data_IF_810776818447
#
_entry.id   IF_810776818447
#
_cell.length_a   1.000
_cell.length_b   1.000
_cell.length_c   1.000
_cell.angle_alpha   90.00
_cell.angle_beta   90.00
_cell.angle_gamma   90.00
#
_symmetry.space_group_name_H-M   'P 1'
#
loop_
_entity.id
_entity.type
_entity.pdbx_description
1 polymer ?
#
# COMPACT_ATOMS: atom_id res chain seq x y z
N UNK A 1 -3.00 -43.44 -3.43
CA UNK A 1 -2.83 -42.21 -4.51
C UNK A 1 -1.96 -41.03 -3.84
N UNK A 2 -0.69 -40.92 -4.20
CA UNK A 2 -0.15 -40.00 -3.78
C UNK A 2 0.04 -38.69 -5.08
N UNK A 3 -0.20 -37.45 -4.75
CA UNK A 3 -0.13 -36.74 -5.08
C UNK A 3 1.66 -36.09 -6.09
N UNK A 4 1.87 -35.48 -6.85
CA UNK A 4 2.89 -35.18 -7.13
C UNK A 4 3.67 -33.99 -6.86
N UNK A 5 5.00 -34.00 -6.32
CA UNK A 5 5.69 -33.15 -6.14
C UNK A 5 6.01 -31.70 -7.38
N UNK A 6 5.03 -31.65 -8.55
CA UNK A 6 5.14 -30.50 -9.02
C UNK A 6 3.63 -29.59 -9.05
N UNK A 7 2.62 -29.90 -8.00
CA UNK A 7 1.66 -28.99 -7.63
C UNK A 7 2.33 -28.36 -6.60
N UNK A 8 3.31 -28.50 -5.55
CA UNK A 8 4.03 -28.20 -4.80
C UNK A 8 4.89 -26.72 -4.89
N UNK A 9 5.19 -27.10 -6.18
CA UNK A 9 6.30 -25.91 -6.50
C UNK A 9 5.86 -24.74 -7.24
N UNK A 10 4.49 -24.41 -7.65
CA UNK A 10 3.81 -23.23 -8.10
C UNK A 10 3.42 -22.07 -7.34
N UNK A 11 3.85 -22.84 -5.91
CA UNK A 11 3.53 -21.66 -5.30
C UNK A 11 4.61 -20.76 -4.45
N UNK A 12 6.08 -21.20 -5.26
CA UNK A 12 7.25 -20.68 -4.59
C UNK A 12 7.94 -20.70 -5.95
N UNK A 13 7.70 -19.38 -6.45
CA UNK A 13 8.88 -18.94 -7.37
C UNK A 13 8.60 -17.95 -8.18
N UNK A 14 9.60 -16.45 -8.10
CA UNK A 14 9.71 -15.59 -8.76
C UNK A 14 9.04 -14.35 -8.08
N UNK A 15 9.34 -14.13 -7.18
CA UNK A 15 9.32 -12.57 -6.87
C UNK A 15 10.46 -11.58 -7.84
N UNK A 16 11.00 -11.44 -8.95
CA UNK A 16 12.10 -10.34 -9.36
C UNK A 16 12.03 -8.97 -8.43
N UNK A 17 12.91 -8.94 -7.69
CA UNK A 17 13.51 -7.44 -7.06
C UNK A 17 14.19 -7.00 -7.63
N UNK A 18 14.03 -5.70 -7.76
CA UNK A 18 15.22 -4.41 -8.64
C UNK A 18 15.16 -4.36 -10.06
N UNK A 19 15.00 -3.21 -10.23
CA UNK A 19 16.02 -2.19 -11.34
C UNK A 19 15.28 -0.61 -10.63
N UNK A 20 16.52 -0.18 -10.79
CA UNK A 20 17.62 0.88 -10.34
C UNK A 20 16.87 2.04 -11.24
N UNK A 21 16.49 3.12 -10.96
CA UNK A 21 16.01 4.32 -11.47
C UNK A 21 17.16 4.84 -11.99
N UNK A 22 17.95 5.22 -13.06
CA UNK A 22 18.80 5.90 -13.53
C UNK A 22 18.03 7.11 -14.26
N UNK A 23 18.54 8.07 -13.02
CA UNK A 23 18.72 9.30 -13.87
C UNK A 23 19.51 9.45 -15.24
N UNK A 24 19.09 10.42 -16.02
CA UNK A 24 19.42 10.41 -17.76
C UNK A 24 17.98 11.38 -18.61
N UNK A 25 17.96 12.22 -18.65
CA UNK A 25 17.79 12.94 -19.93
C UNK A 25 16.34 13.02 -20.90
N UNK A 26 16.30 14.49 -21.02
CA UNK A 26 15.14 15.09 -21.97
C UNK A 26 13.69 15.35 -21.37
N UNK A 27 13.34 16.58 -20.93
CA UNK A 27 12.14 17.38 -21.21
C UNK A 27 12.44 17.97 -22.92
N UNK A 28 11.78 17.14 -23.98
CA UNK A 28 11.59 17.73 -24.40
C UNK A 28 10.32 16.36 -25.80
N UNK A 29 8.91 17.23 -25.40
CA UNK A 29 8.27 16.65 -26.33
C UNK A 29 7.51 15.59 -25.87
N UNK A 30 7.00 15.90 -24.65
CA UNK A 30 6.03 14.60 -23.74
C UNK A 30 4.11 15.41 -24.67
N UNK A 31 3.54 14.67 -25.44
CA UNK A 31 2.12 14.75 -25.88
C UNK A 31 1.09 15.09 -24.70
N UNK A 32 0.21 15.82 -24.63
CA UNK A 32 -0.65 15.89 -23.13
C UNK A 32 -1.41 14.88 -23.09
N UNK A 33 -1.22 13.61 -23.89
CA UNK A 33 -1.84 12.58 -23.96
C UNK A 33 -1.33 11.39 -23.47
N UNK A 34 0.16 11.56 -23.61
CA UNK A 34 1.21 10.30 -23.19
C UNK A 34 1.54 10.78 -21.45
N UNK A 35 0.91 12.21 -20.63
CA UNK A 35 0.88 12.35 -19.49
C UNK A 35 -0.35 11.93 -18.53
N UNK A 36 -1.06 11.63 -19.49
CA UNK A 36 -2.61 10.71 -18.77
C UNK A 36 -1.93 9.43 -18.72
N UNK A 37 -1.96 8.36 -19.30
CA UNK A 37 -1.20 7.53 -19.17
C UNK A 37 -0.40 7.00 -17.90
N UNK A 38 0.67 7.93 -17.31
CA UNK A 38 1.79 7.96 -16.48
C UNK A 38 0.89 8.16 -15.29
N UNK A 39 -0.36 9.48 -15.09
CA UNK A 39 -0.86 9.33 -13.98
C UNK A 39 -1.99 8.65 -14.45
N UNK A 40 -2.83 7.68 -14.98
CA UNK A 40 -3.40 6.38 -14.34
C UNK A 40 -2.56 5.55 -13.58
N UNK A 41 -1.45 5.25 -13.39
CA UNK A 41 -0.37 4.17 -12.93
C UNK A 41 -0.62 4.52 -11.81
N UNK A 42 -1.50 4.21 -10.72
CA UNK A 42 -1.47 2.65 -9.81
C UNK A 42 -2.59 3.91 -8.33
N UNK A 43 -3.79 3.99 -8.95
CA UNK A 43 -4.71 4.02 -7.84
C UNK A 43 -5.49 3.00 -8.49
N UNK A 44 -6.26 2.22 -8.99
CA UNK A 44 -7.20 1.44 -9.14
C UNK A 44 -6.94 1.48 -7.80
N UNK A 45 -8.98 1.13 -7.02
CA UNK A 45 -9.44 1.09 -5.63
C UNK A 45 -9.12 -0.59 -5.42
N UNK A 46 -8.39 -1.10 -4.75
CA UNK A 46 -7.95 -2.48 -4.60
C UNK A 46 -9.42 -3.35 -4.16
N UNK A 47 -9.93 -3.98 -5.53
CA UNK A 47 -10.52 -5.14 -5.70
C UNK A 47 -10.82 -6.14 -5.01
N UNK A 48 -11.76 -6.35 -3.41
CA UNK A 48 -11.47 -7.54 -3.07
C UNK A 48 -11.23 -8.92 -3.17
N UNK A 49 -10.19 -8.89 -2.36
CA UNK A 49 -10.19 -11.32 -2.30
C UNK A 49 -10.20 -11.54 -1.35
N UNK A 50 -10.21 -10.99 0.11
CA UNK A 50 -11.01 -11.48 1.18
C UNK A 50 -11.48 -9.96 2.11
N UNK A 51 -12.66 -10.83 3.25
CA UNK A 51 -13.37 -10.28 3.80
C UNK A 51 -11.94 -9.95 5.31
N UNK A 52 -11.16 -9.20 4.92
CA UNK A 52 -10.77 -8.60 6.08
C UNK A 52 -10.76 -7.22 6.25
N UNK A 53 -11.14 -6.99 7.59
CA UNK A 53 -11.96 -5.62 8.38
C UNK A 53 -10.75 -3.74 7.57
N UNK A 54 -9.61 -4.68 7.76
CA UNK A 54 -8.60 -3.92 7.22
C UNK A 54 -7.39 -3.98 6.13
N UNK A 55 -7.86 -3.35 5.16
CA UNK A 55 -6.70 -3.86 3.65
C UNK A 55 -5.16 -2.93 4.03
N UNK A 56 -4.43 -3.48 3.51
CA UNK A 56 -3.34 -2.74 3.39
C UNK A 56 -3.23 -1.76 1.95
N UNK A 57 -3.65 -0.63 1.69
CA UNK A 57 -4.11 -0.49 0.31
C UNK A 57 -2.74 0.16 -0.35
N UNK A 58 -1.86 0.75 0.53
CA UNK A 58 -0.35 1.42 0.27
C UNK A 58 0.54 1.21 1.17
N UNK A 59 1.54 1.36 0.96
CA UNK A 59 3.44 1.63 1.96
C UNK A 59 3.91 2.72 0.93
N UNK A 60 4.29 3.27 1.89
CA UNK A 60 5.49 4.35 1.41
C UNK A 60 6.43 5.14 1.87
N UNK A 61 7.84 5.52 2.10
CA UNK A 61 8.39 6.20 2.95
C UNK A 61 8.16 7.50 2.18
N UNK A 62 7.98 8.50 2.98
CA UNK A 62 7.66 10.12 2.46
C UNK A 62 8.93 10.43 2.83
N UNK A 63 9.79 10.39 4.16
CA UNK A 63 11.17 10.20 4.33
C UNK A 63 11.96 9.28 5.06
N UNK A 64 13.98 9.18 5.38
CA UNK A 64 14.70 8.29 6.05
C UNK A 64 13.72 7.71 6.82
N UNK A 65 13.90 8.25 7.97
CA UNK A 65 12.80 7.83 9.11
C UNK A 65 11.51 7.62 9.26
N UNK A 66 10.53 7.76 8.07
CA UNK A 66 9.01 7.79 8.39
C UNK A 66 8.30 6.83 7.24
N UNK A 67 7.79 5.67 7.88
CA UNK A 67 6.68 5.09 6.82
C UNK A 67 5.26 5.06 7.22
N UNK A 68 4.85 5.75 5.80
CA UNK A 68 3.53 5.78 6.06
C UNK A 68 2.91 4.89 5.70
N UNK A 69 1.43 4.30 6.26
CA UNK A 69 0.78 2.92 5.67
C UNK A 69 -0.49 3.75 5.70
N UNK A 70 -1.09 3.02 4.33
CA UNK A 70 -2.52 3.89 4.19
C UNK A 70 -3.51 2.57 4.07
N UNK A 71 -4.63 2.54 5.17
CA UNK A 71 -5.30 1.51 5.23
C UNK A 71 -6.63 1.50 4.88
N UNK A 72 -7.38 0.75 4.04
CA UNK A 72 -8.91 0.82 3.82
C UNK A 72 -9.55 -0.15 4.47
N UNK A 73 -10.68 0.34 4.57
CA UNK A 73 -11.96 -0.48 5.45
C UNK A 73 -13.25 0.33 4.65
N UNK A 74 -14.14 -0.66 4.83
CA UNK A 74 -15.71 -0.41 4.43
C UNK A 74 -16.05 0.76 5.35
N UNK A 75 -16.01 0.38 6.62
CA UNK A 75 -16.68 1.33 7.26
C UNK A 75 -15.89 2.49 7.91
N UNK A 76 -15.64 4.08 7.91
CA UNK A 76 -14.77 4.70 7.69
C UNK A 76 -14.30 4.97 9.55
N UNK A 77 -15.25 4.44 10.15
CA UNK A 77 -15.82 4.67 11.77
C UNK A 77 -13.91 3.57 12.29
N UNK A 78 -14.38 2.57 11.25
CA UNK A 78 -13.01 1.33 11.80
C UNK A 78 -11.79 2.11 11.77
N UNK A 79 -11.46 2.68 10.74
CA UNK A 79 -10.02 3.39 10.48
C UNK A 79 -9.56 4.60 11.63
N UNK A 80 -10.49 4.98 12.63
CA UNK A 80 -10.34 5.44 13.61
C UNK A 80 -10.56 4.83 15.13
N UNK A 81 -10.45 4.16 14.85
CA UNK A 81 -10.15 2.52 15.88
C UNK A 81 -8.76 2.02 16.35
N UNK A 82 -8.65 2.30 17.40
CA UNK A 82 -6.89 1.49 18.14
C UNK A 82 -6.92 0.07 17.48
N UNK A 83 -7.91 -0.38 16.54
CA UNK A 83 -7.12 -2.04 15.81
C UNK A 83 -6.67 -1.49 14.80
N UNK A 84 -7.08 -0.37 14.17
CA UNK A 84 -6.36 -0.06 12.62
C UNK A 84 -5.39 0.60 12.78
N UNK A 85 -4.46 0.83 13.97
CA UNK A 85 -3.63 1.76 14.49
C UNK A 85 -2.85 0.33 15.19
N UNK A 86 -3.07 -0.91 15.60
CA UNK A 86 -2.46 -2.34 15.98
C UNK A 86 -2.27 -2.69 14.31
N UNK A 87 -3.15 -2.97 13.50
CA UNK A 87 -2.83 -3.36 12.67
C UNK A 87 -1.77 -2.33 11.48
N UNK A 88 -2.00 -1.80 11.43
CA UNK A 88 -0.62 -0.80 10.27
C UNK A 88 0.44 -0.83 11.52
N UNK A 89 0.64 -1.03 12.76
CA UNK A 89 1.70 -1.17 13.51
C UNK A 89 2.47 -2.56 12.96
N UNK A 90 1.21 -3.62 13.17
CA UNK A 90 2.48 -4.89 12.35
C UNK A 90 2.77 -5.51 11.59
N UNK A 91 2.33 -4.04 10.23
CA UNK A 91 2.97 -4.29 8.49
C UNK A 91 4.07 -3.01 9.23
N UNK A 92 4.11 -1.89 9.74
CA UNK A 92 5.16 -1.26 10.69
C UNK A 92 6.65 -1.90 10.92
N UNK A 93 6.14 -2.66 12.03
CA UNK A 93 6.75 -3.17 12.75
C UNK A 93 7.63 -4.64 11.57
N UNK A 94 7.40 -5.49 10.27
CA UNK A 94 7.91 -5.76 9.96
C UNK A 94 8.97 -5.26 8.80
N UNK A 95 8.51 -3.97 8.89
CA UNK A 95 9.35 -2.82 8.07
C UNK A 95 10.23 -2.29 8.73
N UNK A 96 10.47 -2.61 10.06
CA UNK A 96 11.49 -2.30 11.12
C UNK A 96 10.86 -0.79 11.53
N UNK A 97 10.16 0.30 11.47
CA UNK A 97 9.58 0.90 11.71
C UNK A 97 8.23 1.13 12.96
N UNK A 98 9.30 0.88 14.28
CA UNK A 98 8.06 -0.14 15.52
C UNK A 98 7.34 1.35 16.21
N UNK A 99 7.70 2.65 15.95
CA UNK A 99 7.05 3.52 17.07
C UNK A 99 6.15 4.48 15.92
N UNK A 100 4.60 4.54 16.61
CA UNK A 100 3.78 4.69 16.25
C UNK A 100 4.09 6.71 16.15
N UNK A 101 3.82 7.52 15.15
CA UNK A 101 4.35 8.85 15.22
C UNK A 101 2.55 9.82 14.86
N UNK A 102 2.16 9.37 14.42
CA UNK A 102 0.84 9.99 13.81
C UNK A 102 -0.29 9.21 12.79
N UNK A 103 -1.74 9.46 13.13
CA UNK A 103 -2.35 9.00 11.52
C UNK A 103 -2.75 10.23 11.33
N UNK A 104 -3.37 10.28 9.74
CA UNK A 104 -4.14 11.69 9.20
C UNK A 104 -5.02 12.14 10.18
N UNK A 105 -5.70 13.39 10.18
CA UNK A 105 -6.71 13.95 11.08
C UNK A 105 -8.23 13.08 10.40
N UNK A 106 -8.07 13.05 9.18
CA UNK A 106 -9.53 12.52 8.57
C UNK A 106 -9.05 11.81 7.82
N UNK A 107 -10.55 10.78 7.52
CA UNK A 107 -10.53 10.01 6.84
C UNK A 107 -10.99 9.95 5.52
N UNK A 108 -10.32 9.55 4.59
CA UNK A 108 -10.67 10.09 2.91
C UNK A 108 -11.79 8.98 2.51
N UNK A 109 -12.49 9.79 2.27
CA UNK A 109 -13.70 9.24 1.33
C UNK A 109 -13.99 8.89 0.34
N UNK A 110 -13.93 8.55 -0.81
CA UNK A 110 -14.15 8.23 -2.16
C UNK A 110 -15.44 7.95 -2.39
N UNK A 111 -16.12 7.90 -4.00
CA UNK A 111 -17.54 7.08 -4.28
C UNK A 111 -17.74 6.10 -4.08
N UNK A 112 -18.83 6.01 -4.29
CA UNK A 112 -19.33 4.59 -4.03
C UNK A 112 -18.55 3.58 -4.96
N UNK A 113 -18.30 2.45 -3.75
CA UNK A 113 -17.37 1.21 -4.20
C UNK A 113 -16.56 1.23 -4.09
N UNK A 114 -15.72 2.14 -3.47
CA UNK A 114 -14.39 2.50 -2.40
C UNK A 114 -14.07 2.43 -1.13
N UNK A 115 -13.35 1.54 -1.07
CA UNK A 115 -12.49 1.91 0.63
C UNK A 115 -12.37 3.19 1.01
N UNK A 116 -13.06 2.95 2.29
CA UNK A 116 -12.12 4.27 3.07
C UNK A 116 -11.11 4.10 3.21
N UNK A 117 -10.03 5.51 3.48
CA UNK A 117 -8.82 5.41 3.81
C UNK A 117 -8.45 6.10 4.92
N UNK A 118 -7.23 5.79 5.31
CA UNK A 118 -6.55 6.49 6.43
C UNK A 118 -5.04 6.43 6.34
N UNK A 119 -4.21 7.17 6.38
CA UNK A 119 -2.86 7.21 6.65
C UNK A 119 -2.53 7.50 8.05
N UNK A 120 -1.56 5.86 8.45
CA UNK A 120 -0.61 6.09 9.29
C UNK A 120 0.89 6.04 9.70
N UNK A 121 1.20 7.04 10.01
CA UNK A 121 2.34 7.62 10.06
C UNK A 121 3.43 6.76 11.55
N UNK A 122 4.41 5.93 10.91
CA UNK A 122 5.59 5.25 11.66
C UNK A 122 6.87 5.64 11.97
N UNK A 123 7.84 6.25 12.70
CA UNK A 123 9.32 6.44 13.14
C UNK A 123 10.05 4.72 13.24
N UNK A 124 11.23 4.95 12.43
CA UNK A 124 12.21 4.28 13.21
C UNK A 124 12.87 3.83 14.29
N UNK A 125 13.28 5.30 15.07
CA UNK A 125 13.09 5.98 16.67
C UNK A 125 12.82 6.57 16.83
#
# INVERSE_FOLDING_TARGET
>A
MKLSDDELKKFIKGIPVNKELEDGDFYDELDKDDMLDRLQQNHEPASRMFWEKFVEIKRYFPQKDLLAIVLGADEPMDLESDEAIEFAAKIAKKNKYPKFHQAEDDVRLYGQNCLAERTFFFKKK
#
